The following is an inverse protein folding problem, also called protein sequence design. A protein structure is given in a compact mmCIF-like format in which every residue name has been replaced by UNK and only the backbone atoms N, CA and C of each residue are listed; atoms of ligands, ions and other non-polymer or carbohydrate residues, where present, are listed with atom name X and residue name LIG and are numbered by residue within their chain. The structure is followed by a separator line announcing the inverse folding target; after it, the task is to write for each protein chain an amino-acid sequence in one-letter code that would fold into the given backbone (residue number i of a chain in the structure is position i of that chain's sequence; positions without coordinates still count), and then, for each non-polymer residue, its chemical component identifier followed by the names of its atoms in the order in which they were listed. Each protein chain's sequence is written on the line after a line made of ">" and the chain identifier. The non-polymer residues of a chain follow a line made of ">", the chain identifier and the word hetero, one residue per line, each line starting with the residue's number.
data_IF_288237723705
#
_entry.id   IF_288237723705
#
_cell.length_a   1.000
_cell.length_b   1.000
_cell.length_c   1.000
_cell.angle_alpha   90.00
_cell.angle_beta   90.00
_cell.angle_gamma   90.00
#
_symmetry.space_group_name_H-M   'P 1'
#
loop_
_entity.id
_entity.type
_entity.pdbx_description
1 polymer ?
#
# COMPACT_ATOMS: atom_id res chain seq x y z
N UNK A 1 19.42 -1.15 -16.24
CA UNK A 1 18.04 -0.70 -15.44
C UNK A 1 17.19 -1.83 -15.29
N UNK A 2 17.35 -2.04 -14.11
CA UNK A 2 16.01 -2.78 -13.53
C UNK A 2 14.58 -2.43 -13.53
N UNK A 3 13.66 -3.10 -14.68
CA UNK A 3 12.45 -2.39 -14.64
C UNK A 3 11.44 -2.85 -13.80
N UNK A 4 10.83 -2.11 -13.01
CA UNK A 4 10.05 -2.08 -11.28
C UNK A 4 8.67 -1.74 -12.71
N UNK A 5 7.37 -3.05 -12.82
CA UNK A 5 6.40 -2.94 -12.84
C UNK A 5 5.44 -2.93 -11.96
N UNK A 6 4.81 -1.73 -11.32
CA UNK A 6 3.58 -1.80 -10.22
C UNK A 6 2.50 -2.17 -11.55
N UNK A 7 1.62 -2.87 -10.99
CA UNK A 7 0.19 -3.33 -11.50
C UNK A 7 -0.80 -3.41 -10.31
N UNK A 8 -1.90 -3.27 -10.99
CA UNK A 8 -3.10 -3.37 -10.45
C UNK A 8 -3.19 -4.92 -10.21
N UNK A 9 -3.76 -5.43 -8.50
CA UNK A 9 -3.67 -6.54 -8.21
C UNK A 9 -5.09 -7.26 -8.96
N UNK A 10 -4.55 -8.94 -9.60
CA UNK A 10 -5.64 -9.61 -10.32
C UNK A 10 -5.89 -10.81 -8.81
N UNK A 11 -7.07 -11.90 -9.41
CA UNK A 11 -6.56 -12.98 -8.39
C UNK A 11 -5.44 -14.07 -8.51
N UNK A 12 -4.98 -13.59 -9.62
CA UNK A 12 -3.75 -14.83 -9.81
C UNK A 12 -2.43 -13.93 -8.92
N UNK A 13 -2.65 -13.11 -8.35
CA UNK A 13 -1.02 -12.21 -7.54
C UNK A 13 -1.53 -12.72 -5.89
N UNK A 14 -2.74 -13.62 -6.22
CA UNK A 14 -3.52 -13.55 -4.53
C UNK A 14 -1.96 -14.52 -3.40
N UNK A 15 -2.22 -16.20 -4.38
CA UNK A 15 -1.06 -16.48 -3.46
C UNK A 15 0.78 -16.11 -3.35
N UNK A 16 0.75 -15.46 -4.03
CA UNK A 16 2.15 -14.39 -3.86
C UNK A 16 1.99 -13.67 -2.59
N UNK A 17 1.21 -12.26 -3.34
CA UNK A 17 1.04 -11.65 -1.89
C UNK A 17 0.70 -12.47 -0.38
N UNK A 18 -0.28 -13.39 -0.48
CA UNK A 18 -0.31 -14.45 0.97
C UNK A 18 0.83 -14.82 1.42
N UNK A 19 2.37 -14.81 0.56
CA UNK A 19 3.46 -15.51 1.01
C UNK A 19 4.38 -13.69 1.59
N UNK A 20 3.80 -12.76 1.21
CA UNK A 20 4.50 -11.68 1.42
C UNK A 20 4.59 -11.34 2.67
N UNK A 21 2.88 -11.41 3.07
CA UNK A 21 2.04 -10.96 4.29
C UNK A 21 2.44 -11.92 5.37
N UNK A 22 2.76 -13.39 5.18
CA UNK A 22 2.90 -14.27 6.42
C UNK A 22 4.10 -14.23 6.18
N UNK A 23 5.35 -13.42 5.74
CA UNK A 23 6.74 -13.20 6.13
C UNK A 23 6.97 -11.81 6.66
N UNK A 24 6.04 -11.15 6.81
CA UNK A 24 5.72 -9.55 7.55
C UNK A 24 5.22 -10.08 8.61
N UNK A 25 4.29 -10.58 9.24
CA UNK A 25 3.52 -11.08 10.52
C UNK A 25 3.04 -12.59 10.92
N UNK A 26 4.44 -13.46 10.55
CA UNK A 26 4.64 -14.91 10.77
C UNK A 26 3.23 -15.33 12.31
N UNK A 27 3.57 -14.45 13.21
CA UNK A 27 2.52 -14.60 14.30
C UNK A 27 1.06 -14.54 14.30
N UNK A 28 0.48 -13.62 13.26
CA UNK A 28 -0.63 -13.29 13.18
C UNK A 28 -1.54 -14.73 12.15
N UNK A 29 -2.97 -14.33 12.60
CA UNK A 29 -4.00 -15.38 11.64
C UNK A 29 -3.75 -14.35 10.37
N UNK A 30 -4.13 -14.97 9.05
CA UNK A 30 -3.60 -13.80 8.00
C UNK A 30 -4.77 -13.05 7.98
N UNK A 31 -5.09 -12.28 8.59
CA UNK A 31 -6.08 -10.98 8.32
C UNK A 31 -5.02 -10.39 7.62
N UNK A 32 -6.20 -9.78 6.71
CA UNK A 32 -6.10 -9.04 5.02
C UNK A 32 -5.61 -9.33 3.99
N UNK A 33 -5.15 -10.40 3.53
CA UNK A 33 -5.17 -10.81 2.18
C UNK A 33 -6.84 -11.16 1.76
N UNK A 34 -7.35 -11.93 2.18
CA UNK A 34 -8.91 -11.66 1.88
C UNK A 34 -9.55 -10.68 2.43
N UNK A 35 -9.28 -9.74 3.25
CA UNK A 35 -9.64 -8.66 3.96
C UNK A 35 -9.40 -7.47 3.05
N UNK A 36 -8.00 -7.68 2.28
CA UNK A 36 -7.75 -6.34 1.13
C UNK A 36 -8.71 -6.33 -0.21
N UNK A 37 -9.19 -7.81 -0.66
CA UNK A 37 -9.69 -8.51 -1.70
C UNK A 37 -10.99 -8.12 -1.48
N UNK A 38 -11.29 -8.32 -0.40
CA UNK A 38 -12.72 -8.37 0.19
C UNK A 38 -13.30 -6.91 0.33
N UNK A 39 -12.65 -5.69 0.97
CA UNK A 39 -12.52 -3.99 1.33
C UNK A 39 -13.28 -3.54 -0.56
N UNK A 40 -12.64 -4.83 -1.96
CA UNK A 40 -13.18 -4.02 -2.74
C UNK A 40 -14.85 -3.78 -3.16
N UNK A 41 -15.21 -5.24 -2.13
CA UNK A 41 -16.07 -5.15 -2.26
C UNK A 41 -17.41 -4.29 -0.87
N UNK A 42 -16.60 -3.37 -0.30
CA UNK A 42 -17.14 -2.82 0.39
C UNK A 42 -17.98 -1.54 0.03
N UNK A 43 -19.25 -1.43 0.05
CA UNK A 43 -19.99 -0.69 -0.58
C UNK A 43 -19.41 0.98 -0.15
N UNK A 44 -18.92 1.46 -1.05
CA UNK A 44 -18.80 2.58 -1.46
C UNK A 44 -17.39 3.10 -1.24
N UNK A 45 -16.49 2.36 -1.38
CA UNK A 45 -15.09 2.36 -1.28
C UNK A 45 -14.13 2.23 -2.54
N UNK A 46 -14.02 2.53 -3.38
CA UNK A 46 -13.17 2.13 -3.93
C UNK A 46 -11.59 1.96 -3.87
N UNK A 47 -10.95 1.06 -4.35
CA UNK A 47 -9.75 0.30 -3.59
C UNK A 47 -8.39 0.49 -4.60
N UNK A 48 -7.24 0.65 -4.07
CA UNK A 48 -6.67 0.34 -5.24
C UNK A 48 -5.15 -0.60 -4.57
N UNK A 49 -4.72 -1.54 -4.93
CA UNK A 49 -3.76 -2.41 -4.39
C UNK A 49 -2.18 -2.59 -5.46
N UNK A 50 -1.35 -2.15 -5.24
CA UNK A 50 -0.76 -2.15 -6.25
C UNK A 50 1.46 -3.17 -5.86
N UNK A 51 1.67 -3.48 -6.73
CA UNK A 51 2.41 -4.82 -6.22
C UNK A 51 3.96 -4.29 -6.85
N UNK A 52 5.27 -4.73 -5.87
CA UNK A 52 6.55 -4.66 -6.55
C UNK A 52 7.11 -6.04 -7.21
N UNK A 53 7.30 -6.05 -8.35
CA UNK A 53 8.07 -7.36 -8.19
C UNK A 53 9.54 -7.35 -8.97
N UNK A 54 10.17 -8.40 -8.61
CA UNK A 54 11.87 -8.51 -8.88
C UNK A 54 11.77 -9.19 -10.53
N UNK A 55 12.74 -9.29 -11.10
CA UNK A 55 13.13 -9.34 -12.37
C UNK A 55 12.51 -11.03 -12.65
N UNK A 56 12.94 -11.85 -11.49
CA UNK A 56 11.92 -13.14 -11.88
C UNK A 56 10.53 -13.42 -12.10
N UNK A 57 9.59 -12.06 -12.00
CA UNK A 57 8.55 -11.68 -11.66
C UNK A 57 7.64 -11.91 -10.40
N UNK A 58 8.90 -11.89 -9.49
CA UNK A 58 8.41 -12.67 -7.83
C UNK A 58 7.76 -11.35 -7.08
N UNK A 59 6.75 -11.46 -6.23
CA UNK A 59 6.50 -10.05 -5.44
C UNK A 59 7.32 -10.00 -4.30
N UNK A 60 7.82 -8.82 -4.25
CA UNK A 60 8.90 -8.17 -3.19
C UNK A 60 8.14 -7.13 -2.18
N UNK A 61 7.15 -6.23 -2.66
CA UNK A 61 6.12 -5.55 -1.67
C UNK A 61 4.78 -5.28 -2.16
N UNK A 62 4.03 -4.89 -1.51
CA UNK A 62 2.54 -4.19 -1.89
C UNK A 62 2.54 -2.78 -1.08
N UNK A 63 1.40 -2.31 -1.71
CA UNK A 63 0.73 -1.11 -0.82
C UNK A 63 -0.63 -0.69 -1.37
N UNK A 64 -1.88 -0.37 -0.56
CA UNK A 64 -2.96 -0.41 -1.05
C UNK A 64 -3.57 1.01 -0.35
N UNK A 65 -4.60 1.60 -0.81
CA UNK A 65 -5.03 2.80 -0.17
C UNK A 65 -6.74 2.30 -1.12
N UNK A 66 -7.52 3.26 -0.09
CA UNK A 66 -9.26 3.23 -0.40
C UNK A 66 -9.27 4.56 -0.14
N UNK A 67 -10.44 5.15 -1.04
CA UNK A 67 -10.97 6.14 -1.38
C UNK A 67 -12.62 5.74 -0.71
N UNK A 68 -13.06 7.03 0.44
CA UNK A 68 -14.77 6.80 0.58
C UNK A 68 -15.42 8.11 -0.73
N UNK A 69 -16.04 7.91 -1.64
CA UNK A 69 -16.57 8.28 -2.98
C UNK A 69 -17.06 9.16 -2.38
N UNK A 70 -18.04 9.05 -1.37
CA UNK A 70 -19.15 10.29 -1.08
C UNK A 70 -18.34 11.69 -0.57
N UNK A 71 -17.32 10.85 0.61
CA UNK A 71 -16.68 12.18 1.26
C UNK A 71 -15.42 12.84 0.79
N UNK A 72 -15.08 11.74 -0.24
CA UNK A 72 -13.65 11.96 -1.08
C UNK A 72 -12.30 11.88 -0.21
N UNK A 73 -13.14 11.22 1.09
CA UNK A 73 -11.71 10.99 1.86
C UNK A 73 -10.67 9.70 1.67
N UNK A 74 -9.68 10.12 1.15
CA UNK A 74 -8.70 8.80 0.62
C UNK A 74 -7.82 8.43 1.99
N UNK A 75 -7.72 6.68 2.02
CA UNK A 75 -6.67 6.12 3.46
C UNK A 75 -5.85 5.66 2.40
N UNK A 76 -4.42 5.79 2.97
CA UNK A 76 -3.23 5.31 2.49
C UNK A 76 -3.12 3.90 2.62
N UNK A 77 -3.58 3.27 3.92
CA UNK A 77 -3.23 1.95 4.40
C UNK A 77 -2.00 1.49 4.29
N UNK A 78 -1.53 0.05 4.06
CA UNK A 78 -0.34 -0.49 4.05
C UNK A 78 0.61 -0.14 3.11
N UNK A 79 2.30 0.12 3.37
CA UNK A 79 3.39 -0.29 2.34
C UNK A 79 4.00 -1.36 3.20
N UNK A 80 4.41 -2.54 2.64
CA UNK A 80 5.26 -3.31 2.69
C UNK A 80 5.99 -3.91 1.95
N UNK A 81 6.91 -4.60 2.40
CA UNK A 81 8.41 -4.84 1.65
C UNK A 81 8.63 -6.15 2.46
N UNK A 82 8.58 -7.38 1.64
CA UNK A 82 9.25 -8.69 2.28
C UNK A 82 10.52 -8.52 2.80
N UNK A 83 10.76 -8.77 4.14
CA UNK A 83 12.26 -8.87 5.09
C UNK A 83 13.34 -9.07 4.10
N UNK A 84 13.57 -9.98 3.52
CA UNK A 84 14.68 -10.47 2.69
C UNK A 84 14.94 -9.28 1.47
N UNK A 85 14.22 -8.75 1.32
CA UNK A 85 13.99 -7.42 -0.10
C UNK A 85 13.82 -6.08 -0.03
N UNK A 86 14.11 -5.66 1.76
CA UNK A 86 13.58 -4.60 2.21
C UNK A 86 14.63 -3.46 1.51
N UNK A 87 14.24 -2.74 0.82
CA UNK A 87 14.90 -1.47 -0.07
C UNK A 87 13.93 0.06 0.31
N UNK A 88 14.77 1.30 0.87
CA UNK A 88 13.64 2.15 0.83
C UNK A 88 13.13 2.81 -0.68
N UNK A 89 14.00 2.53 -1.65
CA UNK A 89 13.81 3.10 -3.05
C UNK A 89 12.33 1.92 -3.42
N UNK A 90 12.02 1.09 -3.62
CA UNK A 90 11.09 0.86 -4.10
C UNK A 90 10.05 0.66 -2.79
N UNK A 91 9.77 0.93 -1.55
CA UNK A 91 9.04 1.22 -0.72
C UNK A 91 8.70 2.91 -0.61
N UNK A 92 9.79 3.92 -1.51
CA UNK A 92 8.92 4.90 -2.18
C UNK A 92 8.25 5.16 -2.96
N UNK A 93 8.64 3.94 -4.07
CA UNK A 93 8.00 3.73 -5.44
C UNK A 93 6.65 3.12 -4.86
N UNK A 94 6.27 2.58 -3.88
CA UNK A 94 4.83 1.98 -3.64
C UNK A 94 4.28 2.92 -3.39
N UNK A 95 4.81 3.84 -2.22
CA UNK A 95 4.07 4.63 -1.56
C UNK A 95 3.71 5.73 -2.76
N UNK A 96 4.47 6.28 -3.49
CA UNK A 96 4.03 7.36 -4.69
C UNK A 96 2.90 6.75 -5.34
N UNK A 97 3.04 5.40 -5.86
CA UNK A 97 2.02 5.20 -6.28
C UNK A 97 0.62 5.10 -6.10
N UNK A 98 0.70 4.96 -5.08
CA UNK A 98 -0.90 4.89 -3.90
C UNK A 98 -1.28 6.16 -3.86
N UNK A 99 -0.24 7.14 -3.37
CA UNK A 99 -0.80 8.20 -3.43
C UNK A 99 -1.30 9.03 -4.64
N UNK A 100 -0.20 8.98 -5.42
CA UNK A 100 -0.71 9.36 -6.62
C UNK A 100 -1.89 8.70 -7.46
N UNK A 101 -2.35 7.73 -6.95
CA UNK A 101 -3.87 6.84 -7.36
C UNK A 101 -5.01 8.24 -6.35
N UNK A 102 -4.44 8.02 -5.43
CA UNK A 102 -5.70 9.05 -4.36
C UNK A 102 -5.87 9.92 -5.12
N UNK A 103 -5.02 10.54 -5.34
CA UNK A 103 -5.15 12.54 -6.00
C UNK A 103 -5.70 12.41 -7.23
N UNK A 104 -5.22 11.30 -8.30
CA UNK A 104 -4.81 12.06 -9.48
C UNK A 104 -5.90 11.22 -10.53
N UNK A 105 -6.03 10.03 -10.03
CA UNK A 105 -7.38 8.83 -10.84
C UNK A 105 -8.42 8.86 -9.90
N UNK A 106 -8.51 9.18 -8.39
CA UNK A 106 -9.60 8.03 -7.43
C UNK A 106 -10.50 9.50 -6.88
N UNK A 107 -9.57 10.47 -7.21
CA UNK A 107 -10.48 12.15 -6.89
C UNK A 107 -10.35 12.23 -5.24
N UNK A 108 -9.36 12.07 -4.61
CA UNK A 108 -9.06 12.34 -3.12
C UNK A 108 -9.22 13.98 -2.80
N UNK A 109 -10.22 14.18 -2.03
CA UNK A 109 -9.95 15.97 -1.78
C UNK A 109 -9.11 15.98 -0.28
N UNK A 110 -8.93 14.59 0.28
CA UNK A 110 -8.21 14.78 1.57
C UNK A 110 -7.43 13.44 1.65
N UNK A 111 -6.11 13.16 1.99
CA UNK A 111 -5.54 11.75 2.18
C UNK A 111 -5.11 11.80 3.70
N UNK A 112 -5.60 10.70 4.19
CA UNK A 112 -5.20 10.35 5.37
C UNK A 112 -3.80 9.01 5.55
N UNK A 113 -2.88 9.04 6.18
CA UNK A 113 -1.42 8.34 6.51
C UNK A 113 -1.06 8.37 7.46
N UNK A 114 -0.74 6.92 8.21
CA UNK A 114 -0.15 7.11 9.47
C UNK A 114 1.42 5.67 8.91
N UNK A 115 2.10 6.17 10.28
CA UNK A 115 3.38 5.30 10.25
C UNK A 115 3.28 4.43 11.62
N UNK A 116 3.71 3.06 11.44
CA UNK A 116 3.57 2.69 12.95
C UNK A 116 5.13 2.18 13.01
N UNK A 117 5.73 2.12 12.03
CA UNK A 117 7.29 2.23 12.47
C UNK A 117 8.29 3.32 11.91
N UNK A 118 9.41 3.23 12.44
CA UNK A 118 10.57 4.30 12.17
C UNK A 118 10.77 4.45 10.56
N UNK A 119 10.37 3.68 10.03
CA UNK A 119 11.27 3.52 8.60
C UNK A 119 9.97 3.82 8.00
N UNK A 120 8.24 3.68 8.14
CA UNK A 120 7.38 4.12 7.53
C UNK A 120 7.40 5.69 8.10
N UNK A 121 7.88 6.47 9.58
CA UNK A 121 7.79 7.45 9.25
C UNK A 121 8.55 8.44 8.69
N UNK A 122 10.01 7.97 7.87
CA UNK A 122 10.83 8.85 7.16
C UNK A 122 10.47 8.74 6.05
N UNK A 123 9.42 7.74 5.45
CA UNK A 123 8.75 7.48 3.81
C UNK A 123 7.63 8.61 4.11
N UNK A 124 6.72 8.65 4.56
CA UNK A 124 6.36 9.73 5.21
C UNK A 124 6.45 11.21 4.99
N UNK A 125 7.66 11.27 6.00
CA UNK A 125 8.31 12.64 6.01
C UNK A 125 9.26 13.29 4.66
N UNK A 126 9.34 12.18 4.01
CA UNK A 126 10.18 12.43 2.66
C UNK A 126 9.36 13.19 1.77
N UNK A 127 7.99 13.26 1.91
CA UNK A 127 7.13 13.68 1.03
C UNK A 127 6.66 15.63 1.63
N UNK A 128 6.93 16.48 1.03
CA UNK A 128 6.12 17.57 0.82
C UNK A 128 4.70 17.36 1.24
N UNK A 129 3.93 16.30 1.88
CA UNK A 129 2.91 16.06 2.02
C UNK A 129 2.38 16.96 3.14
N UNK A 130 1.59 17.87 2.95
CA UNK A 130 0.97 18.52 4.26
C UNK A 130 -0.39 17.24 5.12
N UNK A 131 -0.03 16.41 5.46
CA UNK A 131 -1.27 15.83 6.08
C UNK A 131 -1.27 16.46 6.93
N UNK A 132 -2.40 16.74 7.78
CA UNK A 132 -3.13 16.58 8.85
C UNK A 132 -2.61 15.49 9.35
N UNK A 133 -1.77 15.51 10.08
CA UNK A 133 -0.98 14.44 10.79
C UNK A 133 -1.57 15.02 11.97
N UNK A 134 -2.28 13.72 13.31
CA UNK A 134 -3.03 14.09 14.21
C UNK A 134 -1.83 13.35 14.85
N UNK A 135 -0.71 13.95 15.39
CA UNK A 135 0.13 12.93 15.98
C UNK A 135 -0.62 12.80 17.78
N UNK A 136 -0.84 11.49 18.16
CA UNK A 136 -1.30 11.93 19.57
C UNK A 136 -0.09 10.79 20.07
N UNK A 137 0.82 12.13 20.76
CA UNK A 137 1.82 11.57 22.06
C UNK A 137 1.40 10.92 22.96
#
# INVERSE_FOLDING_TARGET
>A
MMVERLKRVTKKDERELKAVYNALEPDKRPTTFEHVLRMQDWNGLEIALFVARNYEGKIRGFANASIEKSTGLGCSHWTCMHPRSRDAVTGRQLLKAKLNWLVNEAGASTVSAEAATPEGRALLDFKKFKARTNYRE
#
